data_IF_845613038857
#
_entry.id   IF_845613038857
#
_cell.length_a   1.000
_cell.length_b   1.000
_cell.length_c   1.000
_cell.angle_alpha   90.00
_cell.angle_beta   90.00
_cell.angle_gamma   90.00
#
_symmetry.space_group_name_H-M   'P 1'
#
loop_
_entity.id
_entity.type
_entity.pdbx_description
1 polymer ?
#
# COMPACT_ATOMS: atom_id res chain seq x y z
N UNK A 1 -3.95 36.31 6.62
CA UNK A 1 -3.10 35.75 5.59
C UNK A 1 -2.59 37.21 4.66
N UNK A 2 -3.13 38.21 4.86
CA UNK A 2 -3.13 39.77 4.33
C UNK A 2 -1.99 40.71 4.65
N UNK A 3 -2.02 40.48 6.29
CA UNK A 3 -1.20 41.21 6.62
C UNK A 3 0.21 41.15 6.60
N UNK A 4 0.73 39.77 6.66
CA UNK A 4 2.35 38.98 7.22
C UNK A 4 3.30 39.82 5.52
N UNK A 5 2.68 40.19 4.86
CA UNK A 5 3.24 40.38 2.96
C UNK A 5 4.18 42.11 3.42
N UNK A 6 3.53 43.06 4.49
CA UNK A 6 4.23 44.11 4.28
C UNK A 6 5.47 44.52 5.54
N UNK A 7 5.95 43.75 5.88
CA UNK A 7 7.58 43.61 6.62
C UNK A 7 8.72 43.23 5.90
N UNK A 8 8.69 42.92 4.64
CA UNK A 8 9.87 42.14 4.19
C UNK A 8 10.82 43.62 3.34
N UNK A 9 11.38 43.87 4.17
CA UNK A 9 12.21 45.10 3.87
C UNK A 9 12.81 44.71 2.29
N UNK A 10 13.46 45.65 1.24
CA UNK A 10 13.87 45.48 0.09
C UNK A 10 15.55 44.50 0.18
N UNK A 11 15.64 43.99 1.01
CA UNK A 11 16.62 42.85 1.18
C UNK A 11 16.08 41.76 0.90
N UNK A 12 15.03 41.44 1.43
CA UNK A 12 14.43 40.05 1.64
C UNK A 12 13.48 39.35 -0.27
N UNK A 13 12.91 40.71 -0.87
CA UNK A 13 12.67 40.74 -2.14
C UNK A 13 13.98 40.91 -3.17
N UNK A 14 14.65 40.96 -3.25
CA UNK A 14 16.17 40.32 -3.67
C UNK A 14 16.68 39.46 -3.64
N UNK A 15 16.73 38.56 -2.58
CA UNK A 15 16.84 37.18 -2.09
C UNK A 15 16.07 36.52 -2.64
N UNK A 16 14.52 36.96 -2.66
CA UNK A 16 13.22 36.05 -3.12
C UNK A 16 13.12 36.03 -4.41
N UNK A 17 13.77 37.27 -5.41
CA UNK A 17 13.36 37.39 -7.02
C UNK A 17 15.30 36.54 -7.23
N UNK A 18 16.25 36.26 -6.40
CA UNK A 18 17.00 35.60 -7.07
C UNK A 18 16.82 33.81 -7.31
N UNK A 19 15.62 33.44 -6.00
CA UNK A 19 15.47 32.23 -5.99
C UNK A 19 14.97 31.68 -6.89
N UNK A 20 13.45 32.84 -7.20
CA UNK A 20 12.59 32.57 -8.30
C UNK A 20 13.18 32.24 -9.74
N UNK A 21 14.67 33.28 -10.04
CA UNK A 21 15.22 32.60 -10.80
C UNK A 21 16.09 31.01 -11.00
N UNK A 22 16.18 30.87 -9.68
CA UNK A 22 16.63 29.82 -9.97
C UNK A 22 16.00 28.25 -10.16
N UNK A 23 14.60 28.88 -9.34
CA UNK A 23 13.66 27.54 -9.61
C UNK A 23 12.93 27.53 -11.01
N UNK A 24 12.82 29.01 -12.09
CA UNK A 24 12.89 28.65 -13.67
C UNK A 24 13.91 28.30 -14.11
N UNK A 25 14.74 28.55 -13.81
CA UNK A 25 15.65 27.81 -14.70
C UNK A 25 15.97 25.91 -14.08
N UNK A 26 15.75 25.59 -13.24
CA UNK A 26 15.08 24.11 -13.15
C UNK A 26 13.98 24.01 -13.78
N UNK A 27 12.95 24.35 -13.73
CA UNK A 27 11.48 23.65 -14.46
C UNK A 27 12.08 23.98 -16.58
N UNK A 28 12.84 24.41 -16.55
CA UNK A 28 13.09 24.47 -18.23
C UNK A 28 13.86 23.20 -18.44
N UNK A 29 14.43 22.90 -17.42
CA UNK A 29 15.48 21.25 -17.24
C UNK A 29 14.17 19.88 -17.46
N UNK A 30 12.67 20.19 -17.11
CA UNK A 30 12.40 18.84 -16.73
C UNK A 30 11.32 18.24 -18.04
N UNK A 31 11.48 19.10 -19.03
CA UNK A 31 11.12 18.12 -20.37
C UNK A 31 9.33 18.33 -20.42
N UNK A 32 8.47 19.52 -19.67
CA UNK A 32 7.26 19.83 -19.78
C UNK A 32 7.52 20.64 -21.32
N UNK A 33 7.55 19.61 -22.36
CA UNK A 33 6.75 20.32 -24.06
C UNK A 33 5.87 20.98 -24.25
N UNK A 34 6.30 22.25 -24.82
CA UNK A 34 4.75 22.80 -25.00
C UNK A 34 4.26 22.64 -26.20
N UNK A 35 2.65 22.77 -25.93
CA UNK A 35 2.08 22.19 -27.13
C UNK A 35 1.86 23.08 -28.58
N UNK A 36 2.53 21.77 -29.46
CA UNK A 36 3.02 22.18 -30.70
C UNK A 36 1.59 22.81 -31.59
N UNK A 37 1.75 24.16 -32.66
CA UNK A 37 0.37 24.40 -32.91
C UNK A 37 0.04 23.55 -34.14
N UNK A 38 -1.57 24.39 -34.23
CA UNK A 38 -2.13 23.36 -35.21
C UNK A 38 -1.87 23.48 -36.54
N UNK A 39 -1.63 22.78 -37.68
CA UNK A 39 -2.25 23.14 -38.84
C UNK A 39 -3.39 21.76 -39.46
N UNK A 40 -4.10 22.40 -40.91
CA UNK A 40 -5.23 22.57 -41.28
C UNK A 40 -6.42 20.95 -41.40
N UNK A 41 -7.55 21.26 -41.15
CA UNK A 41 -8.39 20.12 -41.46
C UNK A 41 -8.42 19.81 -43.10
N UNK A 42 -8.72 18.50 -43.27
CA UNK A 42 -9.31 18.43 -44.33
C UNK A 42 -9.78 17.12 -44.49
N UNK A 43 -11.31 17.41 -45.01
CA UNK A 43 -12.33 16.57 -45.12
C UNK A 43 -12.39 15.05 -45.81
N UNK A 44 -13.07 14.34 -45.26
CA UNK A 44 -13.83 13.55 -45.78
C UNK A 44 -13.16 11.64 -46.15
N UNK A 45 -13.83 11.07 -44.86
CA UNK A 45 -13.62 9.40 -45.13
C UNK A 45 -14.61 9.14 -44.01
N UNK A 46 -15.17 8.32 -43.88
CA UNK A 46 -16.29 8.02 -42.87
C UNK A 46 -15.39 6.40 -42.46
N UNK A 47 -15.34 6.52 -41.08
CA UNK A 47 -14.73 5.65 -40.20
C UNK A 47 -15.46 4.60 -40.26
N UNK A 48 -14.99 3.16 -40.34
CA UNK A 48 -15.57 2.01 -39.60
C UNK A 48 -16.45 2.46 -38.35
N UNK A 49 -17.77 1.35 -37.62
CA UNK A 49 -17.83 1.72 -36.63
C UNK A 49 -16.79 1.41 -35.67
N UNK A 50 -16.86 1.49 -34.64
CA UNK A 50 -15.76 1.44 -33.60
C UNK A 50 -16.80 0.44 -32.68
N UNK A 51 -16.72 -0.70 -33.15
CA UNK A 51 -17.02 -1.89 -31.79
C UNK A 51 -16.51 -1.35 -30.68
N UNK A 52 -17.32 -1.10 -29.85
CA UNK A 52 -16.46 -1.19 -28.55
C UNK A 52 -15.97 -2.53 -28.28
N UNK A 53 -15.11 -2.66 -27.92
CA UNK A 53 -14.45 -3.93 -26.56
C UNK A 53 -15.74 -4.50 -25.97
N UNK A 54 -16.79 -5.56 -26.65
CA UNK A 54 -17.50 -6.22 -25.27
C UNK A 54 -16.66 -6.73 -24.16
N UNK A 55 -17.01 -6.43 -22.83
CA UNK A 55 -16.49 -6.10 -21.65
C UNK A 55 -16.35 -7.84 -21.37
N UNK A 56 -15.07 -8.45 -21.59
CA UNK A 56 -14.81 -9.87 -21.52
C UNK A 56 -15.49 -10.86 -20.35
N UNK A 57 -16.18 -11.81 -20.86
CA UNK A 57 -16.43 -13.18 -19.89
C UNK A 57 -15.50 -13.75 -19.39
N UNK A 58 -14.34 -13.72 -19.79
CA UNK A 58 -12.57 -14.02 -19.03
C UNK A 58 -12.28 -13.51 -18.13
N UNK A 59 -12.51 -12.25 -17.69
CA UNK A 59 -11.74 -12.01 -16.17
C UNK A 59 -11.57 -12.57 -15.32
N UNK A 60 -10.73 -12.85 -14.74
CA UNK A 60 -11.06 -13.47 -13.09
C UNK A 60 -10.58 -12.36 -12.12
N UNK A 61 -12.23 -12.44 -11.89
CA UNK A 61 -12.06 -11.71 -10.38
C UNK A 61 -11.23 -11.50 -9.78
N UNK A 62 -11.51 -9.87 -8.69
CA UNK A 62 -10.25 -9.56 -8.10
C UNK A 62 -10.55 -9.72 -6.84
N UNK A 63 -9.45 -10.54 -6.30
CA UNK A 63 -9.38 -10.87 -5.17
C UNK A 63 -9.78 -9.83 -3.97
N UNK A 64 -10.64 -9.71 -3.13
CA UNK A 64 -11.41 -9.17 -1.83
C UNK A 64 -11.40 -9.49 -1.20
N UNK A 65 -12.41 -10.91 -0.71
CA UNK A 65 -12.53 -11.95 0.09
C UNK A 65 -12.09 -12.53 0.42
N UNK A 66 -12.30 -13.54 1.19
CA UNK A 66 -12.11 -15.45 1.31
C UNK A 66 -13.23 -16.20 -0.15
N UNK A 67 -14.52 -15.39 0.25
CA UNK A 67 -15.26 -15.86 -0.05
C UNK A 67 -15.90 -14.68 -1.44
N UNK A 68 -15.73 -14.90 -2.52
CA UNK A 68 -16.23 -14.17 -3.57
C UNK A 68 -17.32 -15.54 -4.81
N UNK A 69 -18.41 -14.43 -4.56
CA UNK A 69 -19.47 -15.17 -4.89
C UNK A 69 -20.42 -13.73 -5.57
N UNK A 70 -20.10 -14.56 -6.97
CA UNK A 70 -20.69 -13.45 -8.50
C UNK A 70 -22.07 -14.28 -8.80
N UNK A 71 -22.71 -14.80 -8.31
CA UNK A 71 -23.84 -15.82 -8.87
C UNK A 71 -25.28 -15.42 -7.81
N UNK A 72 -24.69 -14.90 -6.51
CA UNK A 72 -25.25 -15.14 -5.61
C UNK A 72 -26.03 -16.11 -5.08
N UNK A 73 -25.55 -16.92 -4.69
CA UNK A 73 -25.76 -18.11 -4.54
C UNK A 73 -26.00 -18.74 -3.23
N UNK A 74 -25.12 -18.03 -2.49
CA UNK A 74 -24.98 -17.88 -0.88
C UNK A 74 -26.19 -17.10 -0.11
N UNK A 75 -26.48 -17.25 0.44
CA UNK A 75 -27.02 -16.19 1.43
C UNK A 75 -25.89 -15.64 2.77
N UNK A 76 -26.31 -14.03 2.69
CA UNK A 76 -25.36 -13.33 3.21
C UNK A 76 -24.74 -14.16 4.48
N UNK A 77 -25.73 -14.36 5.35
CA UNK A 77 -25.14 -15.26 6.81
C UNK A 77 -24.23 -16.14 6.62
N UNK A 78 -24.20 -17.01 5.09
CA UNK A 78 -23.50 -18.34 4.67
C UNK A 78 -22.07 -17.59 4.17
N UNK A 79 -22.39 -16.92 3.75
CA UNK A 79 -21.05 -16.38 3.51
C UNK A 79 -20.21 -15.49 4.10
N UNK A 80 -20.71 -14.33 5.46
CA UNK A 80 -19.73 -13.70 6.76
C UNK A 80 -19.67 -15.34 7.47
N UNK A 81 -19.97 -16.91 7.28
CA UNK A 81 -19.89 -17.96 8.81
C UNK A 81 -18.66 -18.12 7.62
N UNK A 82 -18.70 -18.44 6.46
CA UNK A 82 -17.46 -18.66 5.29
C UNK A 82 -15.88 -18.39 5.89
N UNK A 83 -16.35 -16.82 5.41
CA UNK A 83 -15.39 -15.45 5.46
C UNK A 83 -14.64 -15.86 6.74
N UNK A 84 -15.45 -15.66 8.11
CA UNK A 84 -15.11 -15.83 9.24
C UNK A 84 -14.12 -17.06 9.20
N UNK A 85 -14.77 -18.35 8.92
CA UNK A 85 -14.04 -19.28 9.09
C UNK A 85 -12.81 -19.49 8.70
N UNK A 86 -12.48 -19.44 7.39
CA UNK A 86 -11.43 -19.15 6.37
C UNK A 86 -10.44 -17.95 6.99
N UNK A 87 -10.92 -16.92 7.35
CA UNK A 87 -10.15 -16.06 8.26
C UNK A 87 -8.97 -16.91 9.68
N UNK A 88 -10.09 -17.28 10.20
CA UNK A 88 -9.19 -18.58 11.34
C UNK A 88 -8.46 -18.89 11.28
N UNK A 89 -9.12 -20.37 10.25
CA UNK A 89 -7.79 -20.76 9.06
C UNK A 89 -6.70 -20.14 8.82
N UNK A 90 -6.53 -18.81 8.39
CA UNK A 90 -5.42 -17.91 8.06
C UNK A 90 -4.77 -17.84 8.89
N UNK A 91 -5.46 -17.53 10.29
CA UNK A 91 -4.48 -16.91 11.43
C UNK A 91 -4.23 -17.96 12.32
N UNK A 92 -5.12 -18.98 12.12
CA UNK A 92 -4.33 -20.06 12.97
C UNK A 92 -2.92 -20.96 12.69
N UNK A 93 -3.08 -21.35 10.94
CA UNK A 93 -2.06 -21.82 10.48
C UNK A 93 -1.77 -21.56 9.34
N UNK A 94 -1.92 -20.10 8.96
CA UNK A 94 -0.76 -19.28 8.06
C UNK A 94 -1.51 -20.03 6.34
N UNK A 95 -2.43 -20.95 6.50
CA UNK A 95 -2.89 -21.82 4.92
C UNK A 95 -4.36 -20.38 4.41
N UNK A 96 -4.47 -20.50 3.32
CA UNK A 96 -5.01 -19.91 2.80
C UNK A 96 -6.24 -19.97 1.94
N UNK A 97 -7.40 -20.55 2.21
CA UNK A 97 -8.57 -20.99 1.85
C UNK A 97 -9.53 -19.92 1.19
N UNK A 98 -9.55 -20.55 -0.01
CA UNK A 98 -10.59 -19.03 -1.10
C UNK A 98 -11.89 -20.06 -1.71
N UNK A 99 -13.24 -19.65 -1.70
CA UNK A 99 -13.86 -19.98 -2.37
C UNK A 99 -14.46 -18.84 -3.18
N UNK A 100 -14.55 -19.38 -4.42
CA UNK A 100 -14.91 -18.79 -5.85
C UNK A 100 -16.14 -19.19 -6.02
N UNK A 101 -17.33 -18.59 -6.53
CA UNK A 101 -18.50 -18.79 -7.26
C UNK A 101 -19.10 -17.83 -8.60
N UNK A 102 -18.87 -18.34 -9.75
CA UNK A 102 -19.02 -18.16 -11.18
C UNK A 102 -19.86 -18.39 -11.53
N UNK A 103 -20.34 -17.74 -12.90
CA UNK A 103 -21.83 -18.12 -13.31
C UNK A 103 -21.20 -19.45 -14.29
N UNK A 104 -19.99 -19.03 -14.97
CA UNK A 104 -19.10 -20.27 -16.02
C UNK A 104 -17.87 -19.73 -16.34
N UNK A 105 -17.57 -20.70 -16.95
CA UNK A 105 -16.06 -20.39 -17.47
C UNK A 105 -15.61 -20.46 -18.94
N UNK A 106 -17.17 -20.42 -19.07
CA UNK A 106 -17.24 -19.75 -20.79
C UNK A 106 -16.09 -20.94 -21.55
N UNK A 107 -15.37 -20.70 -22.58
CA UNK A 107 -14.90 -22.04 -23.35
C UNK A 107 -13.47 -22.67 -22.54
N UNK A 108 -13.16 -21.48 -21.86
CA UNK A 108 -12.13 -22.75 -20.65
C UNK A 108 -12.34 -24.02 -19.83
N UNK A 109 -11.59 -24.81 -19.72
CA UNK A 109 -12.22 -25.65 -18.98
C UNK A 109 -12.10 -25.24 -17.54
N UNK A 110 -12.93 -26.06 -16.17
CA UNK A 110 -12.53 -25.87 -14.69
C UNK A 110 -11.61 -25.91 -14.48
N UNK A 111 -10.66 -26.61 -14.91
CA UNK A 111 -9.14 -26.58 -14.39
C UNK A 111 -8.04 -25.42 -14.95
N UNK A 112 -8.47 -25.22 -16.40
CA UNK A 112 -7.58 -24.09 -17.10
C UNK A 112 -8.03 -22.81 -16.09
N UNK A 113 -9.08 -22.33 -15.58
CA UNK A 113 -10.02 -21.36 -14.63
C UNK A 113 -8.99 -21.60 -13.97
N UNK A 114 -9.53 -22.57 -12.71
CA UNK A 114 -9.01 -22.70 -11.32
C UNK A 114 -7.20 -21.95 -11.24
N UNK A 115 -6.25 -22.82 -12.33
CA UNK A 115 -4.80 -22.48 -12.39
C UNK A 115 -4.85 -21.25 -12.67
N UNK A 116 -5.47 -20.08 -13.72
CA UNK A 116 -5.55 -19.30 -13.99
C UNK A 116 -5.55 -18.43 -12.93
N UNK A 117 -7.13 -18.50 -12.29
CA UNK A 117 -7.55 -17.85 -10.95
C UNK A 117 -6.65 -17.88 -9.73
N UNK A 118 -5.87 -19.18 -9.45
CA UNK A 118 -4.55 -19.47 -8.27
C UNK A 118 -3.70 -18.69 -8.66
N UNK A 119 -3.12 -18.29 -9.94
CA UNK A 119 -2.39 -17.77 -10.01
C UNK A 119 -1.92 -16.36 -9.84
N UNK A 120 -3.36 -15.79 -10.50
CA UNK A 120 -3.68 -14.49 -10.35
C UNK A 120 -3.56 -13.91 -8.90
N UNK A 121 -4.45 -14.51 -7.99
CA UNK A 121 -4.55 -14.48 -6.77
C UNK A 121 -3.34 -14.45 -5.92
N UNK A 122 -2.90 -15.61 -6.48
CA UNK A 122 -1.28 -15.69 -5.23
C UNK A 122 -1.32 -16.38 -4.36
N UNK A 123 -2.28 -17.47 -4.03
CA UNK A 123 -3.10 -18.00 -2.62
C UNK A 123 -1.75 -18.77 -2.27
N UNK A 124 -2.12 -18.54 -1.27
CA UNK A 124 -1.16 -19.06 -0.06
C UNK A 124 0.14 -18.13 0.30
N UNK A 125 1.11 -18.27 1.19
CA UNK A 125 2.06 -17.76 1.45
C UNK A 125 3.41 -17.92 0.53
N UNK A 126 3.85 -16.74 0.34
CA UNK A 126 5.24 -17.03 -0.68
C UNK A 126 6.60 -18.15 -0.21
N UNK A 127 6.72 -18.89 -0.94
CA UNK A 127 7.84 -20.05 -0.47
C UNK A 127 6.97 -21.35 0.23
N UNK A 128 5.95 -21.05 0.88
CA UNK A 128 5.24 -22.38 1.87
C UNK A 128 4.29 -23.19 0.93
N UNK A 129 3.51 -22.09 -0.04
CA UNK A 129 2.63 -22.20 -1.10
C UNK A 129 1.70 -23.35 -0.64
N UNK A 130 1.23 -22.60 0.89
CA UNK A 130 0.05 -23.35 1.30
C UNK A 130 -1.63 -22.70 1.07
N UNK A 131 -1.74 -22.48 -0.13
CA UNK A 131 -2.90 -21.53 -0.64
C UNK A 131 -4.18 -23.23 -1.81
N UNK A 132 -5.20 -22.57 -1.10
CA UNK A 132 -6.48 -23.95 -1.63
C UNK A 132 -7.46 -23.16 -2.97
N UNK A 133 -7.96 -23.26 -3.77
CA UNK A 133 -9.09 -22.87 -4.07
C UNK A 133 -9.94 -23.20 -3.89
N UNK A 134 -11.18 -23.39 -3.54
CA UNK A 134 -12.75 -24.21 -4.16
C UNK A 134 -13.42 -23.54 -5.22
N UNK A 135 -13.40 -23.31 -6.59
CA UNK A 135 -14.03 -22.95 -7.74
C UNK A 135 -15.34 -24.11 -8.13
N UNK A 136 -16.81 -23.10 -7.97
CA UNK A 136 -17.45 -24.06 -8.69
C UNK A 136 -18.18 -22.76 -9.66
N UNK A 137 -18.09 -23.03 -11.02
CA UNK A 137 -18.91 -23.19 -11.91
C UNK A 137 -20.64 -23.49 -11.75
N UNK A 138 -21.36 -22.22 -11.86
CA UNK A 138 -22.91 -23.01 -11.48
C UNK A 138 -23.25 -23.81 -12.86
N UNK A 139 -23.62 -22.53 -13.83
CA UNK A 139 -24.35 -23.11 -15.18
C UNK A 139 -23.53 -24.18 -15.93
N UNK A 140 -22.29 -24.00 -15.61
CA UNK A 140 -21.53 -25.70 -16.32
C UNK A 140 -21.33 -27.05 -15.65
N UNK A 141 -21.87 -26.65 -14.18
CA UNK A 141 -21.99 -28.09 -13.54
C UNK A 141 -20.62 -28.51 -13.28
N UNK A 142 -19.76 -27.64 -13.03
CA UNK A 142 -18.50 -28.14 -12.48
C UNK A 142 -17.82 -27.36 -11.69
N UNK A 143 -17.35 -28.26 -10.59
CA UNK A 143 -16.22 -27.54 -9.62
C UNK A 143 -14.60 -27.86 -9.83
N UNK A 144 -14.13 -27.13 -8.76
CA UNK A 144 -12.53 -27.78 -8.81
C UNK A 144 -11.92 -27.17 -7.51
N UNK A 145 -10.88 -28.55 -6.90
CA UNK A 145 -10.13 -27.76 -5.57
C UNK A 145 -8.89 -27.60 -6.28
N UNK A 146 -8.31 -26.46 -5.95
CA UNK A 146 -6.86 -26.37 -6.07
C UNK A 146 -6.09 -26.15 -5.07
N UNK A 147 -5.27 -26.66 -5.77
CA UNK A 147 -4.55 -26.93 -3.76
C UNK A 147 -2.70 -26.85 -4.34
N UNK A 148 -2.43 -25.88 -3.14
CA UNK A 148 -1.09 -25.15 -3.50
C UNK A 148 0.04 -26.29 -2.84
N UNK A 149 1.33 -26.13 -3.78
CA UNK A 149 2.45 -27.57 -3.39
C UNK A 149 2.54 -27.28 -1.93
N UNK A 150 2.49 -26.58 -0.90
CA UNK A 150 3.15 -26.68 0.29
C UNK A 150 1.81 -27.34 0.91
N UNK A 151 0.41 -27.81 0.42
CA UNK A 151 -0.70 -28.90 0.84
C UNK A 151 -0.88 -29.91 0.62
N UNK A 152 -0.29 -30.37 -0.55
CA UNK A 152 -0.41 -31.71 -1.65
C UNK A 152 -0.37 -32.81 -0.29
N UNK A 153 0.68 -32.90 0.41
CA UNK A 153 0.74 -33.88 1.80
C UNK A 153 -0.42 -34.03 2.67
N UNK A 154 -1.06 -32.78 2.67
CA UNK A 154 -2.63 -32.64 4.02
C UNK A 154 -3.67 -32.91 2.85
N UNK A 155 -3.89 -32.10 1.46
CA UNK A 155 -4.99 -32.37 0.81
C UNK A 155 -4.07 -32.75 -0.35
N UNK A 156 -3.94 -34.33 -0.72
CA UNK A 156 -3.76 -34.99 -2.12
C UNK A 156 -4.61 -35.15 -3.17
N UNK A 157 -4.48 -34.87 -4.45
CA UNK A 157 -5.33 -35.40 -5.12
C UNK A 157 -6.48 -36.26 -4.97
N UNK A 158 -6.47 -37.40 -4.21
CA UNK A 158 -7.41 -38.09 -4.03
C UNK A 158 -8.29 -38.01 -2.94
N UNK A 159 -7.54 -37.68 -1.93
CA UNK A 159 -8.40 -36.66 -0.66
C UNK A 159 -9.55 -35.55 -1.75
N UNK A 160 -9.31 -34.46 -1.77
CA UNK A 160 -9.97 -33.47 -3.02
C UNK A 160 -10.30 -34.17 -3.31
N UNK A 161 -10.85 -35.30 -4.18
CA UNK A 161 -11.71 -36.36 -5.06
C UNK A 161 -12.64 -36.81 -4.42
N UNK A 162 -12.05 -37.16 -3.32
CA UNK A 162 -13.41 -37.53 -1.96
C UNK A 162 -14.02 -36.66 -1.87
N UNK A 163 -13.67 -35.57 -1.26
CA UNK A 163 -14.38 -34.40 -0.72
C UNK A 163 -15.70 -34.03 -1.46
N UNK A 164 -15.02 -34.02 -3.01
CA UNK A 164 -15.67 -33.69 -4.12
C UNK A 164 -16.98 -34.38 -4.28
N UNK A 165 -16.66 -35.59 -4.45
CA UNK A 165 -18.09 -36.67 -4.63
C UNK A 165 -18.69 -37.73 -3.77
N UNK A 166 -17.76 -37.28 -1.81
CA UNK A 166 -18.83 -37.83 -1.92
C UNK A 166 -19.85 -36.55 -0.17
N UNK A 167 -19.29 -35.23 -0.24
CA UNK A 167 -19.30 -34.35 0.45
C UNK A 167 -20.21 -33.62 -0.58
N UNK A 168 -19.27 -32.73 -1.57
CA UNK A 168 -20.21 -31.80 -2.19
C UNK A 168 -21.12 -31.72 -3.37
N UNK A 169 -20.71 -32.99 -4.63
CA UNK A 169 -21.38 -33.45 -5.27
C UNK A 169 -22.79 -33.73 -4.75
N UNK A 170 -23.25 -34.29 -4.29
CA UNK A 170 -24.75 -35.09 -3.29
C UNK A 170 -25.33 -33.60 -3.17
N UNK A 171 -24.89 -32.59 -2.58
CA UNK A 171 -25.57 -31.65 -1.93
C UNK A 171 -25.62 -30.50 -3.60
N UNK A 172 -25.21 -29.98 -4.28
CA UNK A 172 -25.22 -30.04 -5.82
C UNK A 172 -26.40 -30.50 -5.98
N UNK A 173 -26.57 -31.63 -6.15
CA UNK A 173 -27.25 -32.56 -7.44
C UNK A 173 -28.87 -32.52 -6.51
N UNK A 174 -28.41 -31.96 -5.26
CA UNK A 174 -30.63 -31.70 -4.61
C UNK A 174 -30.46 -30.25 -4.87
N UNK A 175 -29.58 -29.39 -5.20
CA UNK A 175 -29.45 -27.49 -5.54
C UNK A 175 -29.25 -26.89 -3.98
N UNK A 176 -28.74 -27.89 -2.84
CA UNK A 176 -28.28 -26.91 -1.47
C UNK A 176 -26.53 -26.59 -1.84
N UNK A 177 -26.50 -25.95 -2.53
CA UNK A 177 -25.22 -25.23 -3.12
C UNK A 177 -24.30 -24.25 -1.50
N UNK A 178 -25.04 -23.89 -0.58
CA UNK A 178 -24.70 -23.14 0.77
C UNK A 178 -23.57 -24.53 1.41
N UNK A 179 -25.12 -25.73 2.10
CA UNK A 179 -23.93 -26.64 2.53
C UNK A 179 -23.27 -27.49 1.80
N UNK A 180 -23.03 -27.93 0.42
CA UNK A 180 -22.22 -28.85 -0.10
C UNK A 180 -21.04 -28.07 -0.34
N UNK A 181 -20.99 -26.58 -0.75
CA UNK A 181 -19.75 -25.58 -0.32
C UNK A 181 -18.99 -25.86 1.48
N UNK A 182 -20.20 -25.10 2.14
CA UNK A 182 -19.80 -25.90 3.82
C UNK A 182 -19.42 -27.02 4.47
N UNK A 183 -19.91 -27.62 3.40
CA UNK A 183 -19.48 -29.35 4.11
C UNK A 183 -18.17 -29.80 2.99
N UNK A 184 -17.59 -28.84 2.03
CA UNK A 184 -16.29 -29.21 1.12
C UNK A 184 -15.14 -28.49 2.11
N UNK A 185 -15.60 -26.88 2.45
CA UNK A 185 -14.91 -26.28 3.24
C UNK A 185 -14.39 -27.03 4.71
N UNK A 186 -15.40 -27.58 5.35
CA UNK A 186 -15.54 -28.28 6.62
C UNK A 186 -14.32 -29.40 6.64
N UNK A 187 -14.33 -29.90 5.74
CA UNK A 187 -13.42 -31.01 5.04
C UNK A 187 -11.89 -30.67 4.71
N UNK A 188 -11.77 -29.51 4.14
CA UNK A 188 -10.60 -28.92 4.00
C UNK A 188 -9.90 -28.47 4.91
N UNK A 189 -10.55 -27.21 5.65
CA UNK A 189 -10.14 -27.10 7.27
C UNK A 189 -9.89 -27.95 8.29
N UNK A 190 -10.36 -29.28 8.16
CA UNK A 190 -10.06 -30.45 9.02
C UNK A 190 -8.52 -31.02 8.65
N UNK A 191 -8.65 -31.63 7.24
CA UNK A 191 -7.33 -31.80 6.67
C UNK A 191 -5.85 -30.61 7.21
N UNK A 192 -5.86 -29.44 6.79
CA UNK A 192 -4.70 -28.42 7.01
C UNK A 192 -4.76 -28.40 8.33
N UNK A 193 -5.62 -28.15 9.57
CA UNK A 193 -5.31 -28.12 10.70
C UNK A 193 -5.05 -29.50 11.19
N UNK A 194 -5.04 -30.65 10.61
CA UNK A 194 -4.16 -32.13 10.82
C UNK A 194 -2.11 -31.99 10.64
N UNK A 195 -1.88 -30.89 9.18
CA UNK A 195 -1.01 -31.03 9.07
C UNK A 195 0.44 -30.38 9.48
N UNK A 196 1.25 -30.50 10.04
CA UNK A 196 2.44 -29.70 10.01
C UNK A 196 2.81 -28.31 9.45
N UNK A 197 1.78 -27.13 9.70
CA UNK A 197 2.77 -26.34 8.67
C UNK A 197 3.74 -25.45 9.54
N UNK A 198 4.52 -24.53 8.65
CA UNK A 198 5.09 -23.52 9.50
C UNK A 198 4.18 -22.61 10.63
N UNK A 199 4.82 -21.83 11.47
CA UNK A 199 3.81 -21.13 12.34
C UNK A 199 3.73 -20.04 11.22
N UNK A 200 2.14 -19.40 11.28
CA UNK A 200 1.81 -17.90 10.76
C UNK A 200 2.56 -17.20 11.24
N UNK A 201 3.60 -16.58 10.53
CA UNK A 201 4.29 -15.56 10.97
C UNK A 201 3.36 -14.11 10.91
N UNK A 202 2.85 -13.62 12.47
CA UNK A 202 2.16 -12.32 12.73
C UNK A 202 2.52 -11.63 11.32
N UNK A 203 1.73 -11.02 10.89
CA UNK A 203 2.01 -10.17 9.80
C UNK A 203 1.70 -8.72 10.75
N UNK A 204 2.75 -8.30 11.44
CA UNK A 204 2.89 -7.26 12.13
C UNK A 204 2.29 -6.08 11.61
N UNK A 205 0.74 -5.61 11.10
CA UNK A 205 0.40 -4.32 11.25
C UNK A 205 0.97 -3.01 12.07
N UNK A 206 2.20 -3.49 12.04
CA UNK A 206 2.80 -2.30 12.71
C UNK A 206 3.21 -0.69 11.56
N UNK A 207 3.16 0.09 11.92
CA UNK A 207 3.33 1.32 11.63
C UNK A 207 4.97 1.40 11.61
N UNK A 208 5.74 0.91 11.17
CA UNK A 208 7.55 0.90 11.74
C UNK A 208 8.05 0.83 9.94
N UNK A 209 6.41 0.12 8.82
CA UNK A 209 7.42 0.04 7.94
C UNK A 209 7.24 1.38 7.06
N UNK A 210 6.41 2.18 7.22
CA UNK A 210 5.99 3.10 6.46
C UNK A 210 7.15 4.32 6.86
N UNK A 211 7.62 4.29 8.30
CA UNK A 211 8.25 5.03 8.76
C UNK A 211 9.91 5.16 7.78
N UNK A 212 9.92 3.52 7.79
CA UNK A 212 11.59 3.03 7.84
C UNK A 212 11.41 3.13 5.78
N UNK A 213 10.27 3.12 4.93
CA UNK A 213 10.33 2.95 3.91
C UNK A 213 10.50 4.12 3.10
N UNK A 214 9.74 5.38 4.20
CA UNK A 214 9.69 6.84 4.04
C UNK A 214 11.17 7.63 4.73
N UNK A 215 11.97 6.80 5.65
CA UNK A 215 13.37 7.36 5.72
C UNK A 215 14.65 6.54 4.82
N UNK A 216 14.31 5.69 4.30
CA UNK A 216 14.64 5.03 2.96
C UNK A 216 15.15 5.60 2.35
N UNK A 217 14.41 6.66 1.68
CA UNK A 217 14.07 7.37 0.15
C UNK A 217 14.18 8.66 0.78
N UNK A 218 14.92 9.32 1.02
CA UNK A 218 15.35 11.08 1.63
C UNK A 218 16.63 11.11 0.31
N UNK A 219 16.64 12.14 -0.46
CA UNK A 219 17.73 12.19 -1.48
C UNK A 219 19.05 12.73 -0.42
N UNK A 220 19.66 12.63 -0.52
CA UNK A 220 21.14 13.54 0.06
C UNK A 220 20.79 14.72 -0.08
N UNK A 221 19.96 15.78 -1.15
CA UNK A 221 19.76 17.12 -1.27
C UNK A 221 18.71 17.67 0.20
N UNK A 222 17.95 16.95 0.25
CA UNK A 222 17.27 17.03 1.85
C UNK A 222 17.56 17.77 2.82
N UNK A 223 18.48 16.39 3.00
CA UNK A 223 19.74 16.49 4.27
C UNK A 223 20.54 17.61 4.12
N UNK A 224 21.20 18.00 2.81
CA UNK A 224 21.41 19.27 2.52
C UNK A 224 21.36 20.79 3.07
N UNK A 225 19.93 20.88 2.72
CA UNK A 225 18.98 21.71 2.51
C UNK A 225 18.52 22.03 4.06
N UNK A 226 18.01 20.67 4.66
CA UNK A 226 18.17 20.75 6.03
C UNK A 226 19.13 21.60 7.29
N UNK A 227 20.03 20.64 6.64
CA UNK A 227 21.49 21.36 7.23
C UNK A 227 22.04 22.83 7.09
N UNK A 228 21.84 23.08 5.51
CA UNK A 228 21.28 25.11 5.49
C UNK A 228 20.40 25.49 6.44
N UNK A 229 19.41 24.78 7.01
CA UNK A 229 18.54 25.51 7.54
C UNK A 229 19.15 25.53 9.23
N UNK A 230 19.58 24.26 9.72
CA UNK A 230 20.53 24.07 10.72
C UNK A 230 21.46 25.67 11.51
N UNK A 231 22.33 25.99 10.31
CA UNK A 231 23.20 27.03 10.44
C UNK A 231 22.63 28.29 10.68
N UNK A 232 21.12 28.69 10.30
CA UNK A 232 20.81 29.61 10.54
C UNK A 232 19.72 30.06 11.82
N UNK A 233 20.04 29.22 12.65
CA UNK A 233 19.18 28.80 14.15
C UNK A 233 19.96 29.29 15.36
N UNK A 234 19.55 29.19 15.92
CA UNK A 234 20.42 30.06 17.62
C UNK A 234 21.06 28.51 17.94
N UNK A 235 22.44 28.26 18.54
CA UNK A 235 23.78 27.64 19.11
C UNK A 235 22.76 26.06 19.50
N UNK A 236 21.25 26.77 20.53
CA UNK A 236 20.69 25.90 21.11
C UNK A 236 19.88 24.79 20.32
N UNK A 237 19.34 25.34 19.70
CA UNK A 237 18.69 24.82 18.76
C UNK A 237 19.22 23.98 17.47
N UNK A 238 20.13 24.15 16.93
CA UNK A 238 20.99 23.78 16.02
C UNK A 238 21.74 22.58 17.14
N UNK A 239 22.16 22.65 18.29
CA UNK A 239 22.59 21.51 18.82
C UNK A 239 21.16 20.10 19.06
N UNK A 240 20.13 20.60 18.88
CA UNK A 240 19.62 19.77 19.31
C UNK A 240 18.75 19.00 18.17
N UNK A 241 18.74 20.16 16.63
CA UNK A 241 18.38 19.60 15.67
C UNK A 241 19.49 18.30 14.71
N UNK A 242 20.95 18.96 15.67
CA UNK A 242 21.87 18.02 15.25
C UNK A 242 22.08 16.55 15.73
N UNK A 243 21.33 16.55 16.85
CA UNK A 243 21.43 15.54 18.08
C UNK A 243 20.42 14.44 17.36
N UNK A 244 19.19 14.71 16.98
CA UNK A 244 18.35 14.40 16.41
C UNK A 244 18.30 13.50 14.88
N UNK A 245 19.33 14.43 14.25
CA UNK A 245 19.49 14.05 13.05
C UNK A 245 20.48 12.63 13.18
N UNK A 246 21.97 12.99 14.08
CA UNK A 246 22.93 12.11 14.46
C UNK A 246 22.07 10.81 14.39
N UNK A 247 21.16 10.54 15.67
CA UNK A 247 20.49 10.01 16.16
C UNK A 247 19.93 9.03 14.96
N UNK A 248 18.72 9.84 14.41
CA UNK A 248 18.23 9.18 13.55
C UNK A 248 18.86 8.44 12.44
N UNK A 249 20.07 8.84 11.77
CA UNK A 249 20.70 8.55 10.97
C UNK A 249 21.12 7.36 10.91
N UNK A 250 22.01 7.11 12.29
CA UNK A 250 22.77 5.65 12.40
C UNK A 250 22.58 4.90 13.70
N UNK A 251 21.32 5.39 14.44
CA UNK A 251 20.55 4.49 15.63
C UNK A 251 21.29 4.58 17.36
N UNK A 252 22.35 5.37 17.04
CA UNK A 252 23.75 5.73 18.12
C UNK A 252 23.59 6.92 19.07
N UNK A 253 23.31 6.68 20.26
CA UNK A 253 23.24 7.83 21.23
C UNK A 253 24.63 8.51 21.19
N UNK A 254 25.87 7.65 21.18
CA UNK A 254 27.26 8.33 21.39
C UNK A 254 27.02 8.97 19.72
N UNK A 255 26.63 9.07 18.84
CA UNK A 255 26.70 9.66 17.23
C UNK A 255 25.95 10.83 17.09
N UNK A 256 24.61 10.06 17.86
CA UNK A 256 23.65 11.88 17.97
C UNK A 256 24.36 12.66 19.06
N UNK A 257 25.26 12.55 20.61
CA UNK A 257 25.79 13.46 21.05
C UNK A 257 27.44 14.09 19.72
N UNK A 258 27.70 13.40 19.47
CA UNK A 258 28.30 13.89 18.20
C UNK A 258 28.17 14.99 17.10
N UNK A 259 26.92 14.56 16.78
CA UNK A 259 25.73 15.59 15.51
C UNK A 259 25.76 16.70 16.38
N UNK A 260 25.36 16.77 17.85
CA UNK A 260 25.00 17.75 18.36
C UNK A 260 26.04 18.63 18.65
N UNK A 261 27.58 18.15 18.82
CA UNK A 261 28.30 19.13 18.93
C UNK A 261 28.72 19.88 17.95
N UNK A 262 28.82 19.12 16.43
CA UNK A 262 29.41 19.37 15.20
C UNK A 262 27.93 20.64 14.74
N UNK A 263 26.87 20.69 14.94
CA UNK A 263 25.75 21.70 14.68
C UNK A 263 26.12 22.71 15.78
N UNK A 264 26.32 22.47 16.95
CA UNK A 264 26.61 23.78 17.99
C UNK A 264 27.95 24.59 17.37
N UNK A 265 29.17 23.83 17.14
CA UNK A 265 30.09 24.53 16.94
C UNK A 265 30.10 25.09 15.14
N UNK A 266 29.71 24.32 14.62
CA UNK A 266 29.28 25.05 13.24
C UNK A 266 28.41 26.51 12.97
N UNK A 267 27.06 26.21 14.07
CA UNK A 267 26.48 27.69 14.84
C UNK A 267 26.85 28.36 15.16
N UNK A 268 28.03 28.11 15.93
CA UNK A 268 28.93 29.23 16.65
C UNK A 268 29.63 30.30 15.19
N UNK A 269 30.20 29.38 14.41
CA UNK A 269 31.35 29.66 13.51
C UNK A 269 30.74 30.54 12.21
N UNK A 270 29.43 30.15 11.84
CA UNK A 270 28.70 30.68 11.08
C UNK A 270 27.56 32.31 11.69
N UNK A 271 27.86 32.16 12.96
CA UNK A 271 27.47 33.73 13.71
C UNK A 271 28.66 34.48 13.94
N UNK A 272 30.12 33.77 14.24
CA UNK A 272 31.37 34.89 13.82
C UNK A 272 31.31 35.84 12.62
N UNK A 273 30.85 34.37 11.32
CA UNK A 273 30.99 35.24 10.18
C UNK A 273 29.86 36.23 9.41
N UNK A 274 29.14 35.79 10.60
CA UNK A 274 27.65 37.11 9.95
C UNK A 274 28.25 38.20 11.05
N UNK A 275 28.84 38.39 12.19
CA UNK A 275 29.07 39.60 12.70
C UNK A 275 30.37 39.84 11.74
N UNK A 276 31.26 39.52 11.24
CA UNK A 276 32.59 40.37 10.40
C UNK A 276 31.75 40.79 8.89
N UNK A 277 30.73 40.12 8.53
CA UNK A 277 29.71 40.63 7.78
C UNK A 277 29.19 42.47 7.62
N UNK A 278 28.72 42.29 9.32
CA UNK A 278 28.06 43.42 10.05
C UNK A 278 28.80 44.62 10.42
N UNK A 279 30.06 44.35 10.27
CA UNK A 279 31.65 45.00 10.61
C UNK A 279 31.92 45.90 9.53
N UNK A 280 31.26 45.67 8.47
CA UNK A 280 31.67 46.18 6.92
C UNK A 280 30.46 47.74 6.80
N UNK A 281 29.31 47.35 7.39
CA UNK A 281 28.62 48.91 6.93
C UNK A 281 27.66 49.19 8.22
N UNK A 282 28.11 49.99 9.17
CA UNK A 282 27.59 51.26 9.85
C UNK A 282 28.57 52.09 10.57
N UNK A 283 28.74 53.27 9.55
CA UNK A 283 28.92 54.03 9.73
C UNK A 283 27.47 54.93 10.48
N UNK A 284 27.39 55.88 11.59
CA UNK A 284 27.03 56.20 12.58
C UNK A 284 25.60 57.38 12.15
N UNK A 285 24.54 56.76 12.80
CA UNK A 285 23.34 58.01 13.36
C UNK A 285 22.12 57.13 13.52
N UNK A 286 21.54 56.73 14.26
CA UNK A 286 21.44 57.13 16.21
C UNK A 286 20.41 58.00 16.68
N UNK A 287 19.63 57.41 17.56
CA UNK A 287 18.67 58.35 18.67
C UNK A 287 17.57 57.30 18.98
N UNK A 288 17.25 56.89 19.72
CA UNK A 288 16.03 57.09 21.01
C UNK A 288 14.83 55.94 20.74
N UNK A 289 14.73 55.55 21.67
CA UNK A 289 13.57 55.39 23.18
C UNK A 289 11.93 54.99 22.87
N UNK A 290 11.58 54.53 23.42
CA UNK A 290 10.29 54.40 23.76
C UNK A 290 9.20 53.31 23.17
N UNK A 291 9.16 52.00 24.26
CA UNK A 291 8.05 52.16 25.16
C UNK A 291 6.29 51.55 24.61
N UNK A 292 5.65 50.49 25.29
CA UNK A 292 4.16 50.25 25.41
C UNK A 292 3.32 49.49 24.71
N UNK A 293 2.61 48.68 24.95
CA UNK A 293 1.57 48.30 24.59
C UNK A 293 0.88 47.03 24.02
N UNK A 294 0.31 45.97 24.85
CA UNK A 294 -0.99 45.71 24.29
C UNK A 294 -1.44 44.53 23.74
N UNK A 295 -2.26 43.49 23.90
CA UNK A 295 -3.15 42.58 23.55
C UNK A 295 -3.70 41.93 22.79
N UNK A 296 -4.35 40.82 22.72
CA UNK A 296 -5.33 39.94 21.94
C UNK A 296 -5.20 38.81 21.65
N UNK A 297 -5.77 37.86 22.61
CA UNK A 297 -6.82 36.55 22.17
C UNK A 297 -6.37 35.91 20.89
N UNK A 298 -6.90 34.86 20.47
CA UNK A 298 -7.92 33.77 21.40
C UNK A 298 -7.70 32.48 20.12
N UNK A 299 -7.78 31.29 20.89
CA UNK A 299 -8.63 30.06 20.05
C UNK A 299 -7.90 29.40 18.97
N UNK A 300 -7.89 28.35 18.99
CA UNK A 300 -8.84 26.92 19.51
C UNK A 300 -8.90 25.22 19.07
N UNK A 301 -8.88 24.65 19.95
CA UNK A 301 -8.36 23.16 19.18
C UNK A 301 -9.18 22.80 17.80
N UNK A 302 -8.83 21.40 17.28
CA UNK A 302 -9.51 20.46 16.38
C UNK A 302 -8.88 18.82 16.60
N UNK A 303 -9.33 17.74 17.11
CA UNK A 303 -9.65 16.68 16.82
C UNK A 303 -9.76 16.44 15.74
N UNK A 304 -9.46 14.93 15.27
CA UNK A 304 -10.11 14.35 14.18
C UNK A 304 -9.27 12.90 14.54
N UNK A 305 -10.35 11.92 14.85
CA UNK A 305 -11.16 10.79 14.69
C UNK A 305 -10.48 10.25 13.68
N UNK A 306 -9.54 9.05 13.22
CA UNK A 306 -9.77 8.82 11.89
C UNK A 306 -10.19 6.74 11.87
N UNK A 307 -11.40 7.00 11.49
CA UNK A 307 -11.77 5.87 11.07
C UNK A 307 -11.29 4.46 10.77
N UNK A 308 -10.63 3.28 11.14
CA UNK A 308 -10.16 2.12 10.60
C UNK A 308 -10.50 1.43 9.22
N UNK A 309 -10.33 1.80 8.20
CA UNK A 309 -10.71 0.87 7.13
C UNK A 309 -10.21 -0.39 6.79
N UNK A 310 -11.76 -1.07 6.94
CA UNK A 310 -11.18 -2.84 6.59
C UNK A 310 -10.37 -3.07 5.52
N UNK A 311 -9.01 -3.33 5.48
CA UNK A 311 -7.97 -3.81 4.71
C UNK A 311 -8.50 -5.13 4.03
N UNK A 312 -8.20 -5.39 2.59
CA UNK A 312 -8.87 -6.27 1.65
C UNK A 312 -7.95 -7.58 1.79
N UNK A 313 -8.65 -8.57 1.82
CA UNK A 313 -8.07 -9.79 1.79
C UNK A 313 -6.99 -9.94 0.18
N UNK A 314 -6.08 -10.34 0.61
CA UNK A 314 -5.13 -10.77 -1.26
C UNK A 314 -4.16 -11.72 -0.89
N UNK A 315 -3.98 -12.48 -1.87
CA UNK A 315 -3.27 -13.61 -1.56
C UNK A 315 -1.69 -13.14 -1.50
N UNK A 316 -0.87 -14.12 -0.32
CA UNK A 316 0.15 -14.38 -0.08
C UNK A 316 1.34 -14.62 -0.62
N UNK A 317 1.31 -14.75 -2.22
CA UNK A 317 2.26 -14.78 -3.14
C UNK A 317 2.58 -16.83 -3.20
N UNK A 318 1.77 -17.64 -3.24
CA UNK A 318 1.94 -19.05 -3.23
C UNK A 318 1.55 -19.47 -4.88
N UNK A 319 1.92 -20.28 -4.96
CA UNK A 319 2.20 -21.17 -6.23
C UNK A 319 1.46 -22.62 -6.21
N UNK A 320 0.69 -23.29 -7.05
CA UNK A 320 0.26 -23.95 -7.63
C UNK A 320 0.84 -25.11 -8.95
N UNK A 321 0.86 -26.48 -8.71
CA UNK A 321 1.20 -27.24 -10.03
C UNK A 321 0.06 -27.56 -10.73
N UNK A 322 -1.13 -27.44 -10.45
CA UNK A 322 -2.29 -27.84 -10.99
C UNK A 322 -2.78 -28.94 -9.91
N UNK A 323 -2.11 -29.07 -8.84
CA UNK A 323 -2.79 -30.30 -8.02
C UNK A 323 -3.93 -30.10 -7.01
N UNK A 324 -4.71 -31.00 -6.57
CA UNK A 324 -6.06 -31.27 -6.50
C UNK A 324 -6.94 -31.85 -7.40
N UNK A 325 -8.51 -31.78 -7.32
CA UNK A 325 -9.38 -32.57 -8.30
C UNK A 325 -10.39 -31.90 -8.82
N UNK A 326 -10.93 -31.88 -9.86
CA UNK A 326 -12.22 -31.68 -10.46
C UNK A 326 -13.64 -32.43 -10.27
N UNK A 327 -14.57 -31.66 -10.43
CA UNK A 327 -15.79 -32.86 -10.51
C UNK A 327 -16.92 -32.04 -11.23
N UNK A 328 -18.45 -33.03 -11.62
CA UNK A 328 -19.61 -32.33 -11.81
C UNK A 328 -20.39 -33.09 -11.71
N UNK A 329 -21.62 -32.38 -11.53
CA UNK A 329 -22.72 -32.78 -11.07
C UNK A 329 -24.48 -32.69 -12.00
#
# INVERSE_FOLDING_TARGET
MMAALAAAGRGALRIWRAWLSVLMLFAVSLGLGAPAAGAPADAGSPSPPVVAPSAGQDEVPALRQRVTDQTSTLPASTRDALDRKLAALERDKGAQLAVLIIDSTGDATIEQYATRTFDAWRLGRGNVDDGILLLVAKSDRALRIEVGYGLEGAVPDVLAARIIREQITPRFQQGDYARGIQAGVDALDMLVRGEPLPPPVARSAGGTGVLRSLLGHLPFEVLAIAGLFILALPPWVAACAGAVLGYALMGSWILGLLGAGIGFLASLAFADARKREASSSRISRGGWSGSSGGSGRSGGGWSSRGSGGFGGFGGGGGRSGGGGASGRW
#
